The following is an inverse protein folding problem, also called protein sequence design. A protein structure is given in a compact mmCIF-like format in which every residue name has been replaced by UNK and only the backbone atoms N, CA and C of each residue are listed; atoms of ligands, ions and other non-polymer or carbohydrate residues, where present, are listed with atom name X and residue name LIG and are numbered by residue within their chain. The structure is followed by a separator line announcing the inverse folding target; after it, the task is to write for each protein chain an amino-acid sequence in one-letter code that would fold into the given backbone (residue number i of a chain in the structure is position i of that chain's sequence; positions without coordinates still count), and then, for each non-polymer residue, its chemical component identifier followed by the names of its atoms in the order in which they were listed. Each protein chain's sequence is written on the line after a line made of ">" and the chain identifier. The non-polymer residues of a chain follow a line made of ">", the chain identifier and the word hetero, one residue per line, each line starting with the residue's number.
data_IF_705965430466
#
_entry.id   IF_705965430466
#
_cell.length_a   1.000
_cell.length_b   1.000
_cell.length_c   1.000
_cell.angle_alpha   90.00
_cell.angle_beta   90.00
_cell.angle_gamma   90.00
#
_symmetry.space_group_name_H-M   'P 1'
#
loop_
_entity.id
_entity.type
_entity.pdbx_description
1 polymer ?
#
# COMPACT_ATOMS: atom_id res chain seq x y z
N UNK A 1 21.92 -13.26 -33.48
CA UNK A 1 20.40 -14.31 -33.09
C UNK A 1 20.26 -14.46 -31.20
N UNK A 2 19.12 -13.94 -31.11
CA UNK A 2 18.62 -14.70 -29.67
C UNK A 2 17.85 -15.69 -29.86
N UNK A 3 17.38 -16.96 -29.62
CA UNK A 3 16.19 -17.25 -30.11
C UNK A 3 15.09 -17.49 -28.59
N UNK A 4 13.80 -17.90 -28.62
CA UNK A 4 12.68 -18.21 -28.31
C UNK A 4 12.47 -18.97 -28.78
N UNK A 5 12.88 -20.40 -27.64
CA UNK A 5 13.01 -22.01 -27.93
C UNK A 5 11.62 -22.74 -28.08
N UNK A 6 10.14 -22.14 -27.73
CA UNK A 6 9.45 -22.85 -27.74
C UNK A 6 8.14 -22.14 -28.68
N UNK A 7 8.68 -21.80 -29.44
CA UNK A 7 7.56 -21.33 -30.98
C UNK A 7 8.10 -21.45 -32.75
N UNK A 8 9.56 -21.22 -32.44
CA UNK A 8 9.92 -20.28 -33.43
C UNK A 8 9.22 -19.19 -34.64
N UNK A 9 8.46 -18.96 -33.82
CA UNK A 9 7.54 -18.05 -34.78
C UNK A 9 7.41 -16.81 -34.54
N UNK A 10 7.90 -15.45 -35.67
CA UNK A 10 7.79 -13.79 -34.96
C UNK A 10 5.87 -13.92 -35.21
N UNK A 11 5.01 -13.56 -33.77
CA UNK A 11 4.22 -13.40 -33.71
C UNK A 11 3.41 -11.69 -33.64
N UNK A 12 2.72 -11.52 -34.92
CA UNK A 12 2.01 -10.29 -34.91
C UNK A 12 1.30 -9.96 -34.07
N UNK A 13 0.84 -8.81 -34.07
CA UNK A 13 0.22 -8.00 -32.81
C UNK A 13 -1.59 -8.07 -32.95
N UNK A 14 -1.84 -8.02 -34.23
CA UNK A 14 -2.95 -8.42 -35.07
C UNK A 14 -3.86 -9.88 -35.09
N UNK A 15 -3.00 -10.86 -34.59
CA UNK A 15 -3.41 -11.96 -33.67
C UNK A 15 -3.89 -11.53 -32.49
N UNK A 16 -3.76 -10.81 -31.73
CA UNK A 16 -4.50 -10.69 -30.38
C UNK A 16 -5.69 -9.39 -29.94
N UNK A 17 -6.19 -9.15 -31.46
CA UNK A 17 -7.52 -8.60 -31.27
C UNK A 17 -8.48 -9.50 -31.44
N UNK A 18 -8.63 -9.87 -30.05
CA UNK A 18 -10.46 -11.34 -29.73
C UNK A 18 -11.26 -10.77 -30.13
N UNK A 19 -12.04 -11.62 -30.97
CA UNK A 19 -13.38 -11.23 -31.60
C UNK A 19 -14.62 -10.84 -30.97
N UNK A 20 -15.17 -10.06 -31.30
CA UNK A 20 -16.50 -9.33 -30.50
C UNK A 20 -17.76 -10.75 -30.71
N UNK A 21 -17.78 -11.85 -29.45
CA UNK A 21 -18.88 -12.40 -29.59
C UNK A 21 -20.31 -11.87 -30.24
N UNK A 22 -20.73 -12.23 -31.01
CA UNK A 22 -22.29 -11.78 -31.39
C UNK A 22 -22.94 -10.47 -31.45
N UNK A 23 -23.76 -10.48 -32.50
CA UNK A 23 -24.33 -9.10 -32.77
C UNK A 23 -25.91 -9.00 -32.70
N UNK A 24 -26.29 -7.81 -32.56
CA UNK A 24 -27.38 -7.39 -32.64
C UNK A 24 -27.65 -5.63 -32.65
N UNK A 25 -28.82 -5.04 -33.01
CA UNK A 25 -27.89 -3.45 -34.11
C UNK A 25 -28.78 -2.68 -33.29
N UNK A 26 -28.42 -1.29 -33.62
CA UNK A 26 -28.94 0.27 -33.37
C UNK A 26 -29.62 0.46 -32.17
N UNK A 27 -29.13 1.98 -31.63
CA UNK A 27 -29.36 2.88 -32.27
C UNK A 27 -28.68 4.15 -33.03
N UNK A 28 -28.49 4.74 -33.87
CA UNK A 28 -27.95 5.95 -34.02
C UNK A 28 -28.89 7.28 -34.23
N UNK A 29 -28.91 8.11 -33.16
CA UNK A 29 -28.78 9.98 -33.66
C UNK A 29 -28.26 10.64 -32.62
N UNK A 30 -27.74 11.61 -32.99
CA UNK A 30 -26.90 12.92 -32.38
C UNK A 30 -25.84 12.29 -31.36
N UNK A 31 -25.30 13.72 -31.48
CA UNK A 31 -25.22 15.06 -32.12
C UNK A 31 -24.39 15.06 -33.26
N UNK A 32 -24.75 16.34 -34.24
CA UNK A 32 -23.39 16.99 -34.90
C UNK A 32 -24.19 18.38 -34.72
N UNK A 33 -23.28 19.43 -34.30
CA UNK A 33 -22.86 20.53 -34.91
C UNK A 33 -21.88 21.60 -34.34
N UNK A 34 -21.04 22.41 -34.90
CA UNK A 34 -20.32 23.57 -34.57
C UNK A 34 -19.36 23.61 -33.01
N UNK A 35 -18.88 24.96 -32.96
CA UNK A 35 -18.32 25.64 -33.06
C UNK A 35 -16.63 25.59 -33.59
N UNK A 36 -16.56 26.73 -34.23
CA UNK A 36 -15.00 26.91 -35.09
C UNK A 36 -14.33 27.88 -34.16
N UNK A 37 -12.92 28.04 -34.61
CA UNK A 37 -11.61 28.80 -33.59
C UNK A 37 -11.58 30.03 -34.45
N UNK A 38 -11.02 30.71 -33.99
CA UNK A 38 -9.55 31.61 -34.38
C UNK A 38 -8.50 32.10 -33.81
N UNK A 39 -7.31 32.33 -34.47
CA UNK A 39 -5.88 32.74 -34.12
C UNK A 39 -5.81 34.06 -34.11
N UNK A 40 -4.97 34.36 -32.57
CA UNK A 40 -3.47 34.68 -32.69
C UNK A 40 -3.33 35.68 -31.37
N UNK A 41 -2.01 35.76 -31.01
CA UNK A 41 -0.59 35.75 -30.88
C UNK A 41 -0.09 36.21 -29.40
N UNK A 42 1.30 36.27 -29.77
CA UNK A 42 1.96 37.16 -29.30
C UNK A 42 2.46 36.86 -28.10
N UNK A 43 4.24 36.63 -27.83
CA UNK A 43 5.06 36.65 -26.81
C UNK A 43 4.99 36.08 -25.57
N UNK A 44 6.33 36.48 -24.76
CA UNK A 44 6.23 36.35 -23.18
C UNK A 44 6.66 35.11 -22.48
N UNK A 45 7.57 34.27 -22.94
CA UNK A 45 8.44 33.16 -21.73
C UNK A 45 8.36 33.48 -20.19
N UNK A 46 7.53 32.96 -19.83
CA UNK A 46 7.52 32.75 -18.16
C UNK A 46 7.54 31.43 -18.06
N UNK A 47 8.53 30.88 -17.33
CA UNK A 47 8.77 29.35 -17.00
C UNK A 47 7.70 29.22 -15.77
N UNK A 48 6.37 28.71 -16.53
CA UNK A 48 5.07 28.34 -15.46
C UNK A 48 6.01 27.09 -14.77
N UNK A 49 5.52 27.48 -12.66
CA UNK A 49 6.06 25.78 -12.27
C UNK A 49 5.11 25.22 -12.03
N UNK A 50 4.23 24.94 -13.17
CA UNK A 50 2.53 24.17 -13.50
C UNK A 50 2.81 23.44 -14.53
N UNK A 51 4.20 22.96 -15.38
CA UNK A 51 4.16 22.08 -16.96
C UNK A 51 3.40 21.01 -16.44
N UNK A 52 1.85 20.37 -17.15
CA UNK A 52 1.34 19.80 -16.64
C UNK A 52 1.73 18.25 -17.30
N UNK A 53 2.83 17.48 -17.03
CA UNK A 53 3.06 16.48 -17.45
C UNK A 53 1.72 15.00 -18.16
N UNK A 54 1.86 14.36 -19.20
CA UNK A 54 0.94 13.97 -19.97
C UNK A 54 1.87 12.42 -20.06
N UNK A 55 1.23 11.59 -19.83
CA UNK A 55 1.62 9.70 -20.14
C UNK A 55 2.30 9.72 -21.88
N UNK A 56 2.22 10.98 -22.61
CA UNK A 56 3.62 10.95 -23.66
C UNK A 56 4.76 11.49 -23.33
N UNK A 57 4.91 12.33 -22.30
CA UNK A 57 5.84 13.03 -21.72
C UNK A 57 6.81 12.07 -21.02
N UNK A 58 8.44 11.57 -21.60
CA UNK A 58 9.17 10.87 -20.82
C UNK A 58 9.13 11.67 -19.72
N UNK A 59 8.67 12.47 -18.98
CA UNK A 59 9.47 12.95 -17.85
C UNK A 59 8.22 12.34 -17.13
N UNK A 60 7.11 12.42 -17.82
CA UNK A 60 5.80 11.94 -16.64
C UNK A 60 6.03 10.72 -15.96
N UNK A 61 6.42 9.83 -16.00
CA UNK A 61 6.87 8.38 -14.92
C UNK A 61 7.24 9.21 -13.74
N UNK A 62 8.37 10.11 -13.74
CA UNK A 62 9.55 10.55 -12.61
C UNK A 62 8.34 11.82 -11.65
N UNK A 63 8.00 12.42 -12.51
CA UNK A 63 6.30 13.10 -12.11
C UNK A 63 5.12 12.50 -11.32
N UNK A 64 4.90 11.43 -11.68
CA UNK A 64 3.61 10.62 -11.42
C UNK A 64 3.95 9.90 -10.24
N UNK A 65 5.74 9.73 -9.47
CA UNK A 65 6.18 8.84 -8.76
C UNK A 65 6.31 9.64 -7.75
N UNK A 66 7.35 10.89 -8.09
CA UNK A 66 7.06 12.21 -7.13
C UNK A 66 5.82 12.54 -6.68
N UNK A 67 4.51 12.64 -6.91
CA UNK A 67 3.92 12.97 -6.49
C UNK A 67 2.88 11.49 -5.78
N UNK A 68 2.84 9.95 -6.20
CA UNK A 68 2.29 9.13 -5.54
C UNK A 68 2.56 8.66 -4.38
N UNK A 69 1.46 9.29 -3.69
CA UNK A 69 1.34 8.71 -1.85
C UNK A 69 1.82 6.97 -2.24
N UNK A 70 0.99 6.21 -3.02
CA UNK A 70 1.21 4.59 -2.93
C UNK A 70 2.53 4.32 -3.42
N UNK A 71 3.07 4.77 -3.97
CA UNK A 71 4.21 4.49 -4.68
C UNK A 71 4.86 5.05 -3.88
N UNK A 72 4.96 6.04 -2.75
CA UNK A 72 6.07 6.16 -1.36
C UNK A 72 6.07 5.11 -0.75
N UNK A 73 4.33 4.57 -0.57
CA UNK A 73 4.20 4.00 1.04
C UNK A 73 4.69 2.65 0.55
N UNK A 74 4.48 2.17 -0.76
CA UNK A 74 5.14 0.87 -1.04
C UNK A 74 6.32 0.75 -1.09
N UNK A 75 7.05 1.76 -1.81
CA UNK A 75 8.97 1.70 -1.61
C UNK A 75 9.30 1.99 -0.62
N UNK A 76 8.90 2.94 0.47
CA UNK A 76 9.13 2.49 1.94
C UNK A 76 9.02 1.59 2.66
N UNK A 77 8.01 0.73 2.19
CA UNK A 77 7.96 -0.33 3.02
C UNK A 77 8.40 -1.75 2.50
N UNK A 78 9.39 -1.60 1.37
CA UNK A 78 10.36 -2.80 1.20
C UNK A 78 11.92 -1.89 1.63
N UNK A 79 11.98 -0.68 1.24
CA UNK A 79 13.50 -0.16 2.12
C UNK A 79 13.42 -0.46 3.31
N UNK A 80 12.67 -0.33 4.36
CA UNK A 80 12.42 -0.48 5.86
C UNK A 80 12.63 -2.27 5.77
N UNK A 81 12.11 -3.12 5.02
CA UNK A 81 12.86 -4.24 5.27
C UNK A 81 13.93 -4.63 4.74
N UNK A 82 14.76 -4.39 3.79
CA UNK A 82 15.56 -4.11 3.39
C UNK A 82 16.73 -3.89 4.61
N UNK A 83 16.34 -2.58 4.99
CA UNK A 83 17.30 -1.79 6.10
C UNK A 83 17.65 -2.69 7.29
N UNK A 84 15.85 -3.42 7.61
CA UNK A 84 16.12 -4.18 8.86
C UNK A 84 16.52 -5.77 8.83
N UNK A 85 16.69 -6.18 7.88
CA UNK A 85 17.76 -7.41 7.44
C UNK A 85 18.99 -6.63 6.98
N UNK A 86 19.48 -5.66 6.44
CA UNK A 86 20.90 -5.39 6.92
C UNK A 86 21.39 -4.90 7.70
N UNK A 87 21.09 -4.47 9.03
CA UNK A 87 20.82 -4.78 10.63
C UNK A 87 21.22 -5.92 10.99
N UNK A 88 20.83 -6.78 10.35
CA UNK A 88 20.88 -8.48 10.58
C UNK A 88 22.13 -8.97 10.42
N UNK A 89 22.68 -8.82 9.15
CA UNK A 89 23.76 -9.08 8.55
C UNK A 89 24.75 -8.84 9.06
N UNK A 90 24.53 -7.60 9.90
CA UNK A 90 25.72 -6.62 10.30
C UNK A 90 25.74 -7.21 12.17
N UNK A 91 27.25 -8.26 12.18
CA UNK A 91 27.35 -9.26 12.84
C UNK A 91 27.83 -8.68 14.46
N UNK A 92 27.86 -6.81 14.20
CA UNK A 92 28.34 -6.41 15.59
C UNK A 92 27.42 -5.31 16.06
N UNK A 93 26.19 -5.46 15.48
CA UNK A 93 24.76 -4.11 16.05
C UNK A 93 24.74 -4.46 17.55
N UNK A 94 25.04 -2.94 18.13
CA UNK A 94 25.18 -2.69 19.10
C UNK A 94 23.59 -2.32 20.11
N UNK A 95 23.18 -2.70 20.59
CA UNK A 95 21.82 -2.27 21.45
C UNK A 95 21.63 -1.09 22.43
N UNK A 96 21.82 -0.30 21.65
CA UNK A 96 22.43 0.95 22.57
C UNK A 96 21.47 1.69 23.62
N UNK A 97 20.06 1.08 23.49
CA UNK A 97 19.13 1.16 23.76
C UNK A 97 18.81 0.69 25.57
N UNK A 98 19.64 -0.48 25.40
CA UNK A 98 19.05 -1.43 26.95
C UNK A 98 19.36 -0.90 28.20
N UNK A 99 20.64 0.02 28.56
CA UNK A 99 21.06 0.46 29.22
C UNK A 99 19.47 1.09 30.09
N UNK A 100 19.15 2.27 28.67
CA UNK A 100 17.62 3.03 29.34
C UNK A 100 17.02 2.19 29.99
N UNK A 101 16.89 1.16 29.91
CA UNK A 101 15.80 -0.22 30.35
C UNK A 101 16.00 -0.64 32.23
N UNK A 102 16.71 -0.23 32.47
CA UNK A 102 17.69 -0.70 33.65
C UNK A 102 16.81 -0.65 34.97
N UNK A 103 16.04 0.92 34.85
CA UNK A 103 15.09 1.26 35.82
C UNK A 103 13.90 0.83 35.56
N UNK A 104 13.76 -0.27 34.45
CA UNK A 104 12.16 -1.17 34.63
C UNK A 104 12.50 -2.26 34.57
N UNK A 105 13.91 -2.63 35.20
CA UNK A 105 14.19 -4.11 35.26
C UNK A 105 13.56 -4.59 36.58
N UNK A 106 12.99 -5.96 36.89
CA UNK A 106 12.69 -6.26 38.27
C UNK A 106 13.42 -7.35 38.34
N UNK A 107 14.37 -7.09 39.28
CA UNK A 107 15.09 -8.28 40.17
C UNK A 107 14.31 -9.19 41.13
N UNK A 108 13.52 -8.87 41.49
CA UNK A 108 12.84 -9.82 42.16
C UNK A 108 11.69 -10.71 41.97
N UNK A 109 11.10 -10.51 41.03
CA UNK A 109 10.45 -11.26 39.39
C UNK A 109 11.41 -11.99 38.81
N UNK A 110 10.77 -13.63 39.53
CA UNK A 110 11.24 -15.15 39.03
C UNK A 110 10.40 -16.02 38.33
N UNK A 111 9.38 -14.97 37.16
CA UNK A 111 8.85 -15.92 36.16
C UNK A 111 9.24 -15.66 34.87
N UNK A 112 8.89 -15.87 34.10
CA UNK A 112 9.02 -14.61 32.53
C UNK A 112 7.44 -14.88 31.94
N UNK A 113 7.70 -13.73 30.88
CA UNK A 113 6.50 -13.45 30.19
C UNK A 113 6.59 -14.84 29.15
N UNK A 114 5.78 -15.39 28.73
CA UNK A 114 5.70 -16.11 27.55
C UNK A 114 5.90 -15.83 26.00
N UNK A 115 5.15 -15.30 26.11
CA UNK A 115 5.36 -14.19 24.44
C UNK A 115 4.95 -12.89 24.45
N UNK A 116 5.46 -12.33 23.71
CA UNK A 116 4.70 -10.23 23.82
C UNK A 116 5.40 -10.10 22.39
N UNK A 117 4.33 -9.72 21.85
CA UNK A 117 4.64 -9.39 20.77
C UNK A 117 4.17 -7.58 20.97
N UNK A 118 4.96 -6.97 20.55
CA UNK A 118 4.44 -5.30 19.84
C UNK A 118 3.92 -4.93 18.85
N UNK A 119 3.27 -4.26 18.55
CA UNK A 119 2.83 -3.61 17.61
C UNK A 119 2.67 -2.24 17.44
N UNK A 120 3.62 -1.44 16.56
CA UNK A 120 3.38 -0.20 16.77
C UNK A 120 3.40 0.52 15.49
N UNK A 121 1.99 1.53 15.86
CA UNK A 121 1.95 1.91 14.55
C UNK A 121 1.58 3.30 14.63
N UNK A 122 2.27 4.24 13.91
CA UNK A 122 2.07 6.10 14.05
C UNK A 122 1.08 7.01 13.99
N UNK A 123 0.46 7.70 15.12
CA UNK A 123 -1.05 8.30 14.62
C UNK A 123 -0.98 8.88 13.61
N UNK A 124 -2.32 8.82 13.13
CA UNK A 124 -2.57 9.74 11.48
C UNK A 124 -0.97 10.43 10.81
N UNK A 125 0.21 9.15 10.62
CA UNK A 125 1.21 9.70 10.15
C UNK A 125 1.71 10.90 9.31
N UNK A 126 1.12 10.59 8.25
CA UNK A 126 1.30 11.75 7.41
C UNK A 126 0.76 13.40 7.82
N UNK A 127 -0.24 13.28 8.35
CA UNK A 127 -0.80 14.72 9.12
C UNK A 127 0.09 14.50 10.67
N UNK A 128 0.52 13.95 11.12
CA UNK A 128 1.29 13.90 12.57
C UNK A 128 3.16 14.42 12.00
N UNK A 129 3.19 14.30 11.10
CA UNK A 129 4.72 14.76 10.46
C UNK A 129 4.50 16.09 10.22
N UNK A 130 2.80 16.24 9.30
CA UNK A 130 2.77 17.82 8.45
C UNK A 130 2.19 19.03 9.83
N UNK A 131 1.86 18.31 10.81
CA UNK A 131 1.64 19.19 11.99
C UNK A 131 2.97 19.79 12.88
N UNK A 132 4.49 18.96 12.70
CA UNK A 132 5.96 19.41 13.25
C UNK A 132 5.84 20.61 12.71
N UNK A 133 5.74 21.00 11.83
CA UNK A 133 6.27 22.07 11.10
C UNK A 133 5.15 22.77 11.26
N UNK A 134 3.85 23.13 12.04
CA UNK A 134 2.37 23.96 11.90
C UNK A 134 1.85 23.69 13.69
N UNK A 135 2.66 24.30 14.12
CA UNK A 135 1.64 24.43 16.00
C UNK A 135 0.30 24.78 16.05
N UNK A 136 0.21 25.74 15.07
CA UNK A 136 -1.01 26.51 15.15
C UNK A 136 -2.22 25.66 14.45
N UNK A 137 -1.83 24.07 13.81
CA UNK A 137 -2.44 23.59 13.54
C UNK A 137 -2.97 22.30 14.59
N UNK A 138 -2.13 22.46 15.63
CA UNK A 138 -2.71 20.90 16.57
C UNK A 138 -4.36 21.33 17.02
N UNK A 139 -4.69 20.19 17.10
CA UNK A 139 -5.83 20.78 17.81
C UNK A 139 -7.29 20.73 16.55
N UNK A 140 -7.17 20.80 15.74
CA UNK A 140 -7.52 21.32 14.14
C UNK A 140 -8.37 20.20 13.46
N UNK A 141 -9.36 19.91 12.97
CA UNK A 141 -9.72 19.71 11.58
C UNK A 141 -8.60 19.46 9.93
N UNK A 142 -7.75 18.59 10.20
CA UNK A 142 -6.79 18.25 9.66
C UNK A 142 -6.67 16.91 8.75
N UNK A 143 -6.40 17.24 7.31
CA UNK A 143 -6.16 16.35 6.40
C UNK A 143 -5.20 16.50 5.36
N UNK A 144 -4.39 15.39 5.17
CA UNK A 144 -3.47 15.36 3.77
C UNK A 144 -3.93 14.96 2.22
N UNK A 145 -3.52 15.63 1.45
CA UNK A 145 -3.94 15.81 -0.23
C UNK A 145 -3.73 16.39 -0.73
N UNK A 146 -3.79 16.47 -2.04
CA UNK A 146 -3.44 16.96 -3.60
C UNK A 146 -4.35 18.56 -3.99
N UNK A 147 -5.32 18.27 -3.02
CA UNK A 147 -6.25 19.38 -2.92
C UNK A 147 -6.00 20.60 -2.72
N UNK A 148 -6.44 21.92 -2.96
CA UNK A 148 -6.04 22.99 -1.88
C UNK A 148 -7.89 23.05 -1.12
N UNK A 149 -8.76 22.07 -1.67
CA UNK A 149 -10.11 22.22 -0.83
C UNK A 149 -11.01 23.24 -1.45
N UNK A 150 -10.92 24.50 -2.03
CA UNK A 150 -11.66 25.43 -2.56
C UNK A 150 -11.63 25.38 -4.19
N UNK A 151 -11.69 24.35 -5.18
CA UNK A 151 -12.11 23.78 -6.57
C UNK A 151 -12.74 23.27 -6.66
N UNK A 152 -14.04 23.33 -7.79
CA UNK A 152 -14.44 22.35 -8.01
C UNK A 152 -13.95 20.38 -8.52
N UNK A 153 -12.66 21.09 -9.39
CA UNK A 153 -11.57 20.04 -9.17
C UNK A 153 -11.05 19.07 -8.21
N UNK A 154 -10.75 20.64 -6.85
CA UNK A 154 -10.45 19.61 -5.30
C UNK A 154 -10.78 18.65 -4.90
N UNK A 155 -12.16 18.61 -5.36
CA UNK A 155 -13.14 17.52 -4.94
C UNK A 155 -13.14 16.08 -5.05
N UNK A 156 -12.63 15.60 -6.22
CA UNK A 156 -11.93 14.28 -6.13
C UNK A 156 -10.54 13.85 -5.84
N UNK A 157 -10.10 14.46 -5.19
CA UNK A 157 -8.90 14.10 -4.68
C UNK A 157 -9.22 13.40 -3.20
N UNK A 158 -8.24 12.16 -3.29
CA UNK A 158 -8.74 11.31 -1.60
C UNK A 158 -7.98 12.23 -0.70
N UNK A 159 -8.45 11.60 0.27
CA UNK A 159 -7.69 11.83 1.76
C UNK A 159 -6.65 10.72 1.99
N UNK A 160 -5.57 11.85 2.13
CA UNK A 160 -4.56 10.24 2.25
C UNK A 160 -4.18 9.98 3.88
N UNK A 161 -4.51 10.57 5.01
CA UNK A 161 -4.49 10.85 6.02
C UNK A 161 -5.32 11.83 6.49
N UNK A 162 -6.09 11.33 8.20
CA UNK A 162 -7.05 12.33 8.40
C UNK A 162 -6.65 12.43 10.39
N UNK A 163 -6.58 13.64 10.44
CA UNK A 163 -6.54 14.06 11.83
C UNK A 163 -7.53 13.36 12.67
N UNK A 164 -7.19 12.91 14.14
CA UNK A 164 -8.25 12.49 14.98
C UNK A 164 -9.55 13.62 15.48
N UNK A 165 -9.39 14.74 15.42
CA UNK A 165 -10.22 15.62 15.21
C UNK A 165 -11.29 15.55 13.85
N UNK A 166 -10.83 15.20 12.99
CA UNK A 166 -11.67 15.35 11.53
C UNK A 166 -11.99 13.75 11.55
N UNK A 167 -11.77 12.56 12.31
CA UNK A 167 -12.40 11.69 12.39
C UNK A 167 -13.46 11.37 13.66
N UNK A 168 -13.91 12.33 14.74
CA UNK A 168 -14.55 12.56 15.54
C UNK A 168 -15.70 13.30 14.03
N UNK A 169 -15.46 14.15 13.07
CA UNK A 169 -16.34 14.57 12.51
C UNK A 169 -16.27 13.36 11.12
N UNK A 170 -16.22 12.43 11.22
CA UNK A 170 -16.33 11.13 10.61
C UNK A 170 -16.09 10.85 9.28
N UNK A 171 -14.76 11.37 9.09
CA UNK A 171 -13.49 11.78 8.06
C UNK A 171 -13.16 10.74 8.08
N UNK A 172 -12.48 10.19 7.00
CA UNK A 172 -11.40 8.75 7.01
C UNK A 172 -10.79 8.82 5.83
N UNK A 173 -9.52 8.11 6.16
CA UNK A 173 -8.44 7.88 5.15
C UNK A 173 -9.44 7.13 3.82
N UNK A 174 -8.70 7.61 2.96
CA UNK A 174 -9.63 7.27 1.48
C UNK A 174 -10.64 8.00 1.09
N UNK A 175 -11.52 8.71 1.48
CA UNK A 175 -12.60 9.79 1.55
C UNK A 175 -12.36 10.64 0.64
N UNK A 176 -13.21 11.00 -0.39
CA UNK A 176 -13.01 12.10 -1.49
C UNK A 176 -13.13 13.80 -0.68
N UNK A 177 -12.72 14.61 -0.68
CA UNK A 177 -12.77 16.01 -0.81
C UNK A 177 -13.54 16.14 -0.52
N UNK A 178 -14.66 16.30 -1.73
CA UNK A 178 -16.04 16.71 -1.73
C UNK A 178 -16.90 16.23 -1.25
N UNK A 179 -16.50 14.88 -0.14
CA UNK A 179 -17.58 14.77 0.23
C UNK A 179 -17.36 14.46 1.98
N UNK A 180 -15.94 15.08 1.97
CA UNK A 180 -15.43 15.29 3.52
C UNK A 180 -15.89 16.44 3.79
N UNK A 181 -15.59 17.47 2.82
CA UNK A 181 -15.89 18.93 3.21
C UNK A 181 -17.66 19.34 3.60
N UNK A 182 -18.56 18.12 3.36
CA UNK A 182 -19.96 17.95 3.25
C UNK A 182 -20.25 17.72 4.92
N UNK A 183 -19.26 16.88 5.47
CA UNK A 183 -19.32 16.42 6.96
C UNK A 183 -18.46 16.75 7.81
N UNK A 184 -17.39 18.41 7.31
CA UNK A 184 -16.56 19.14 8.08
C UNK A 184 -16.18 20.32 6.82
N UNK A 185 -17.04 20.88 6.95
CA UNK A 185 -16.96 22.55 6.16
C UNK A 185 -15.47 23.25 6.51
N UNK A 186 -15.27 23.06 7.96
CA UNK A 186 -13.74 23.88 8.36
C UNK A 186 -12.29 22.82 7.99
N UNK A 187 -12.69 21.72 7.51
CA UNK A 187 -11.51 20.94 7.02
C UNK A 187 -10.61 21.66 6.60
N UNK A 188 -9.17 22.04 7.16
CA UNK A 188 -7.85 22.25 6.62
C UNK A 188 -7.23 21.42 5.58
N UNK A 189 -7.23 21.16 3.81
CA UNK A 189 -6.32 20.43 3.39
C UNK A 189 -4.92 20.82 3.62
N UNK A 190 -4.00 20.08 3.60
CA UNK A 190 -2.72 19.96 3.76
C UNK A 190 -1.85 19.62 2.90
N UNK A 191 -1.28 20.01 1.78
CA UNK A 191 -0.19 19.00 1.04
C UNK A 191 0.67 18.12 1.32
N UNK A 192 1.77 17.38 0.79
CA UNK A 192 2.21 15.95 1.44
C UNK A 192 3.46 16.62 1.32
N UNK A 193 4.33 15.89 2.66
CA UNK A 193 5.47 16.68 2.93
C UNK A 193 6.56 14.83 2.47
N UNK A 194 6.66 14.29 1.09
CA UNK A 194 7.20 13.32 0.55
C UNK A 194 8.20 13.12 1.45
N UNK A 195 9.35 14.04 2.15
CA UNK A 195 10.62 14.03 2.15
C UNK A 195 10.83 13.53 3.78
N UNK A 196 9.61 14.51 4.56
CA UNK A 196 9.54 14.35 5.90
C UNK A 196 9.23 12.76 6.52
N UNK A 197 8.30 12.01 5.26
CA UNK A 197 7.75 11.08 5.47
C UNK A 197 8.71 10.24 5.56
N UNK A 198 9.87 10.08 4.45
CA UNK A 198 11.07 9.29 4.60
C UNK A 198 11.86 9.22 5.74
N UNK A 199 11.67 10.44 6.22
CA UNK A 199 13.40 10.75 7.27
C UNK A 199 12.08 10.02 8.85
N UNK A 200 11.36 10.62 8.90
CA UNK A 200 10.60 10.06 10.05
C UNK A 200 10.18 8.44 9.94
N UNK A 201 10.11 8.13 8.89
CA UNK A 201 10.18 6.19 8.07
C UNK A 201 10.95 5.69 8.99
N UNK A 202 12.18 6.15 8.45
CA UNK A 202 13.72 5.50 9.15
C UNK A 202 13.57 5.66 10.45
N UNK A 203 13.88 6.85 10.76
CA UNK A 203 13.76 7.20 12.38
C UNK A 203 13.10 6.00 13.58
N UNK A 204 12.04 6.00 13.39
CA UNK A 204 11.39 4.83 13.73
C UNK A 204 11.87 3.64 13.94
N UNK A 205 12.45 2.70 12.86
CA UNK A 205 12.99 1.72 12.66
C UNK A 205 14.50 1.92 13.44
N UNK A 206 15.54 3.12 13.14
CA UNK A 206 16.56 3.30 14.22
C UNK A 206 16.02 3.48 15.36
N UNK A 207 15.32 4.12 15.48
CA UNK A 207 14.83 4.36 17.36
C UNK A 207 14.85 2.78 18.02
N UNK A 208 13.87 1.90 17.40
CA UNK A 208 13.69 0.64 17.76
C UNK A 208 14.55 -0.47 17.83
N UNK A 209 15.84 -0.33 16.74
CA UNK A 209 16.59 -1.32 16.64
C UNK A 209 17.59 -0.72 17.50
N UNK A 210 17.61 -0.05 18.44
CA UNK A 210 18.70 0.04 19.81
C UNK A 210 18.12 -0.96 20.76
N UNK A 211 16.73 -1.32 20.56
CA UNK A 211 16.47 -2.35 21.64
C UNK A 211 16.60 -3.91 21.39
N UNK A 212 16.42 -4.50 20.32
CA UNK A 212 15.93 -5.64 19.43
C UNK A 212 16.37 -5.35 17.88
N UNK A 213 16.55 -6.12 17.18
CA UNK A 213 16.30 -6.79 16.06
C UNK A 213 15.40 -7.87 15.23
N UNK A 214 14.76 -8.48 16.68
CA UNK A 214 13.08 -8.66 16.05
C UNK A 214 12.29 -7.94 16.13
N UNK A 215 12.47 -7.63 14.63
CA UNK A 215 11.30 -6.37 14.27
C UNK A 215 10.87 -6.91 12.80
N UNK A 216 9.59 -7.18 12.67
CA UNK A 216 9.01 -7.17 11.58
C UNK A 216 8.64 -6.07 10.67
N UNK A 217 9.35 -5.67 10.11
CA UNK A 217 8.81 -4.11 9.35
C UNK A 217 7.36 -4.68 8.09
N UNK A 218 6.02 -3.73 8.27
CA UNK A 218 4.81 -3.77 7.55
C UNK A 218 4.88 -2.96 6.30
N UNK A 219 5.39 -1.45 7.05
CA UNK A 219 4.75 -0.50 6.27
C UNK A 219 6.02 0.67 6.33
N UNK A 220 5.93 2.05 6.07
CA UNK A 220 6.63 2.92 6.19
C UNK A 220 6.61 3.15 7.75
N UNK A 221 5.59 3.26 8.32
CA UNK A 221 4.87 3.73 10.10
C UNK A 221 4.11 2.41 10.84
N UNK A 222 3.98 1.30 10.12
CA UNK A 222 3.53 0.04 11.07
C UNK A 222 4.96 -0.92 11.02
N UNK A 223 5.02 -0.99 12.16
CA UNK A 223 5.42 -2.88 12.55
C UNK A 223 5.29 -3.33 13.73
N UNK A 224 6.20 -4.83 13.68
CA UNK A 224 5.82 -5.46 15.09
C UNK A 224 7.34 -5.76 15.20
N UNK A 225 7.33 -6.06 16.60
CA UNK A 225 8.60 -6.82 17.73
C UNK A 225 8.06 -7.44 18.48
N UNK A 226 8.83 -8.33 18.36
CA UNK A 226 9.12 -9.75 19.63
C UNK A 226 10.08 -9.07 20.71
N UNK A 227 9.35 -8.63 21.83
CA UNK A 227 10.00 -8.30 22.97
C UNK A 227 10.18 -9.77 23.74
N UNK A 228 9.78 -10.65 23.56
CA UNK A 228 10.07 -11.85 24.60
C UNK A 228 11.31 -12.40 25.31
N UNK A 229 12.50 -12.45 23.94
CA UNK A 229 14.05 -12.64 24.24
C UNK A 229 14.65 -10.83 24.93
N UNK A 230 14.07 -9.87 25.11
CA UNK A 230 14.46 -8.61 25.31
C UNK A 230 14.46 -8.59 27.29
N UNK A 231 13.10 -9.03 27.39
CA UNK A 231 11.85 -8.84 28.86
C UNK A 231 12.75 -9.91 29.22
N UNK A 232 13.51 -11.21 28.63
CA UNK A 232 13.61 -12.19 29.63
C UNK A 232 15.44 -12.04 30.06
N UNK A 233 15.79 -11.37 28.84
CA UNK A 233 17.50 -11.08 29.35
C UNK A 233 17.74 -9.69 29.91
N UNK A 234 16.45 -9.01 30.07
CA UNK A 234 16.52 -7.68 31.18
C UNK A 234 15.23 -8.13 32.49
N UNK A 235 14.75 -8.94 32.89
CA UNK A 235 13.61 -9.43 33.85
C UNK A 235 12.58 -8.25 33.42
N UNK A 236 12.21 -8.03 32.40
CA UNK A 236 10.94 -6.87 32.51
C UNK A 236 9.69 -7.21 32.75
N UNK A 237 9.12 -6.97 33.90
CA UNK A 237 8.00 -7.94 34.02
C UNK A 237 6.73 -6.75 33.81
N UNK A 238 6.14 -6.10 33.51
CA UNK A 238 5.34 -4.85 33.14
C UNK A 238 5.59 -4.84 31.28
N UNK A 239 5.00 -5.39 30.06
CA UNK A 239 5.36 -4.92 28.98
C UNK A 239 4.67 -3.27 28.87
N UNK A 240 4.00 -2.83 29.45
CA UNK A 240 3.59 -1.55 29.24
C UNK A 240 4.83 -0.22 29.40
N UNK A 241 5.22 -0.30 30.72
CA UNK A 241 6.66 -0.20 30.89
C UNK A 241 7.44 0.39 29.76
N UNK A 242 7.70 -0.65 28.83
CA UNK A 242 9.04 -0.97 27.68
C UNK A 242 8.21 0.24 26.71
N UNK A 243 6.35 -0.15 26.35
CA UNK A 243 5.43 0.44 25.16
C UNK A 243 5.78 1.99 25.80
N UNK A 244 5.53 2.62 26.92
CA UNK A 244 5.17 4.15 27.17
C UNK A 244 6.92 4.61 27.33
N UNK A 245 8.19 3.60 27.47
CA UNK A 245 9.29 4.30 27.36
C UNK A 245 9.79 4.19 25.94
N UNK A 246 9.32 3.43 24.88
CA UNK A 246 9.30 3.37 23.79
C UNK A 246 8.52 4.28 22.78
N UNK A 247 7.33 4.74 23.25
CA UNK A 247 6.61 5.45 22.77
C UNK A 247 6.76 7.25 23.34
N UNK A 248 7.73 7.62 24.46
CA UNK A 248 8.28 8.56 24.80
C UNK A 248 9.38 8.74 24.07
N UNK A 249 10.39 8.31 23.86
CA UNK A 249 11.55 8.05 22.70
C UNK A 249 11.14 8.42 21.22
N UNK A 250 9.78 7.87 20.58
CA UNK A 250 9.66 8.24 19.28
C UNK A 250 9.07 9.40 19.24
N UNK A 251 8.12 9.75 20.21
CA UNK A 251 7.28 11.43 20.43
C UNK A 251 8.59 12.17 20.57
N UNK A 252 9.52 11.88 21.13
CA UNK A 252 10.82 12.55 21.69
C UNK A 252 11.62 13.27 20.38
N UNK A 253 12.03 12.39 19.44
CA UNK A 253 13.02 12.30 18.35
C UNK A 253 12.22 12.52 17.10
N UNK A 254 11.44 12.20 16.82
CA UNK A 254 10.39 12.24 15.61
C UNK A 254 8.84 13.58 15.61
N UNK A 255 9.17 14.03 16.78
CA UNK A 255 7.55 14.67 17.34
C UNK A 255 6.51 14.14 16.96
N UNK A 256 6.06 12.74 16.17
CA UNK A 256 4.71 12.36 16.03
C UNK A 256 4.49 11.37 17.27
N UNK A 257 3.43 10.95 17.59
CA UNK A 257 2.90 10.07 18.62
C UNK A 257 2.34 8.72 17.64
N UNK A 258 2.63 7.93 18.70
CA UNK A 258 2.65 6.28 18.36
C UNK A 258 1.80 5.54 19.32
N UNK A 259 0.97 4.94 19.02
CA UNK A 259 0.54 4.36 19.78
C UNK A 259 0.66 2.77 19.40
N UNK A 260 0.92 2.20 20.11
CA UNK A 260 1.43 0.14 20.85
C UNK A 260 0.47 -0.99 21.67
N UNK A 261 -0.25 -1.42 20.33
CA UNK A 261 -0.98 -2.88 20.99
C UNK A 261 -0.04 -3.52 21.63
N UNK A 262 -0.19 -4.81 22.45
CA UNK A 262 0.58 -5.87 23.22
C UNK A 262 0.03 -6.99 23.44
N UNK A 263 0.17 -7.84 22.90
CA UNK A 263 -0.41 -9.43 22.82
C UNK A 263 0.71 -10.53 22.63
N UNK A 264 -0.25 -11.60 22.76
CA UNK A 264 0.40 -13.27 22.85
C UNK A 264 1.18 -13.53 21.37
N UNK A 265 0.39 -12.86 20.24
CA UNK A 265 1.06 -13.22 18.96
C UNK A 265 0.49 -11.76 18.01
N UNK A 266 0.95 -11.55 16.66
CA UNK A 266 1.16 -10.45 16.03
C UNK A 266 -0.33 -10.06 15.70
N UNK A 267 -1.57 -10.65 15.17
CA UNK A 267 -2.88 -10.59 15.51
C UNK A 267 -3.27 -9.89 16.58
N UNK A 268 -2.97 -10.71 17.72
CA UNK A 268 -3.81 -10.11 18.85
C UNK A 268 -3.12 -8.30 19.18
N UNK A 269 -1.83 -8.36 19.34
CA UNK A 269 -0.92 -7.10 19.14
C UNK A 269 -1.77 -6.03 17.97
N UNK A 270 -1.74 -6.58 16.57
CA UNK A 270 -2.66 -5.63 16.31
C UNK A 270 -4.15 -4.81 16.40
N UNK A 271 -4.77 -6.10 16.67
CA UNK A 271 -6.25 -5.40 17.32
C UNK A 271 -6.12 -4.94 18.73
N UNK A 272 -5.28 -4.83 19.58
CA UNK A 272 -4.95 -4.47 20.70
C UNK A 272 -4.57 -2.81 20.58
N UNK A 273 -3.81 -2.43 19.07
CA UNK A 273 -3.10 -0.86 19.05
C UNK A 273 -4.70 -0.41 18.16
N UNK A 274 -6.06 -1.05 18.08
CA UNK A 274 -7.30 -0.21 17.23
C UNK A 274 -7.64 0.21 18.76
N UNK A 275 -7.48 -0.48 19.78
CA UNK A 275 -7.72 0.50 21.32
C UNK A 275 -7.32 1.15 21.91
N UNK A 276 -5.78 1.09 21.26
CA UNK A 276 -4.47 2.30 21.54
C UNK A 276 -4.58 3.41 21.18
N UNK A 277 -4.86 3.41 20.18
CA UNK A 277 -5.30 4.82 19.37
C UNK A 277 -6.33 5.78 19.82
N UNK A 278 -5.97 6.94 19.66
CA UNK A 278 -5.30 7.81 19.89
C UNK A 278 -4.14 7.59 20.86
N UNK A 279 -2.31 7.71 20.36
CA UNK A 279 -1.38 8.36 21.69
C UNK A 279 -1.22 7.58 22.75
N UNK A 280 -1.82 5.89 22.76
CA UNK A 280 -1.78 5.13 24.13
C UNK A 280 -1.23 3.92 23.92
N UNK A 281 -1.35 3.23 25.12
CA UNK A 281 -0.81 1.32 24.62
C UNK A 281 -1.98 0.49 24.97
N UNK A 282 -1.99 -0.24 24.97
CA UNK A 282 -3.15 -1.42 24.89
C UNK A 282 -2.16 -2.67 24.96
N UNK A 283 -2.16 -3.29 26.35
CA UNK A 283 -1.85 -4.59 26.94
C UNK A 283 -3.73 -5.22 26.81
N UNK A 284 -3.56 -6.68 25.45
CA UNK A 284 -4.33 -7.60 26.09
C UNK A 284 -3.85 -8.51 26.73
N UNK A 285 -3.73 -9.39 28.09
CA UNK A 285 -3.22 -10.09 28.43
C UNK A 285 -4.01 -11.30 28.68
N UNK A 286 -3.01 -12.80 28.49
CA UNK A 286 -3.47 -13.82 28.51
C UNK A 286 -4.68 -14.44 28.80
N UNK A 287 -5.53 -13.94 30.30
CA UNK A 287 -6.66 -13.93 30.65
C UNK A 287 -7.73 -13.18 30.34
N UNK A 288 -7.32 -12.14 29.67
CA UNK A 288 -8.20 -11.43 28.78
C UNK A 288 -8.39 -11.54 27.31
N UNK A 289 -7.59 -12.60 27.02
CA UNK A 289 -7.32 -12.86 25.34
C UNK A 289 -8.63 -13.36 24.84
N UNK A 290 -9.30 -14.49 25.16
CA UNK A 290 -10.54 -15.06 24.86
C UNK A 290 -11.81 -13.91 25.00
N UNK A 291 -11.92 -13.15 25.87
CA UNK A 291 -12.99 -12.44 25.90
C UNK A 291 -12.62 -11.22 25.01
N UNK A 292 -11.81 -10.87 24.97
CA UNK A 292 -11.23 -9.85 23.73
C UNK A 292 -11.47 -9.99 22.45
N UNK A 293 -11.13 -11.03 22.21
CA UNK A 293 -11.22 -11.57 20.63
C UNK A 293 -12.77 -11.86 20.19
N UNK A 294 -13.32 -12.59 21.40
CA UNK A 294 -14.90 -12.87 20.87
C UNK A 294 -15.64 -11.85 21.02
N UNK A 295 -15.30 -10.77 21.44
CA UNK A 295 -16.12 -9.28 21.28
C UNK A 295 -15.63 -8.25 20.47
N UNK A 296 -14.05 -8.55 19.89
CA UNK A 296 -13.92 -7.91 18.47
C UNK A 296 -15.04 -7.87 17.36
N UNK A 297 -15.02 -6.78 16.59
CA UNK A 297 -15.43 -6.99 15.12
C UNK A 297 -14.67 -8.04 14.19
N UNK A 298 -15.51 -8.86 13.07
CA UNK A 298 -15.41 -9.40 12.07
C UNK A 298 -14.79 -8.53 10.69
N UNK A 299 -14.63 -7.31 11.30
CA UNK A 299 -14.32 -5.98 9.78
C UNK A 299 -12.97 -5.61 10.47
N UNK A 300 -12.70 -6.24 11.75
CA UNK A 300 -10.89 -5.47 11.96
C UNK A 300 -10.32 -6.82 11.77
N UNK A 301 -10.73 -7.94 11.86
CA UNK A 301 -9.76 -9.42 11.29
C UNK A 301 -9.44 -9.52 10.63
N UNK A 302 -8.04 -9.13 9.91
CA UNK A 302 -6.75 -9.27 8.97
C UNK A 302 -7.39 -10.20 7.47
N UNK A 303 -7.07 -9.56 6.52
CA UNK A 303 -7.63 -10.21 5.07
C UNK A 303 -9.06 -10.27 4.98
N UNK A 304 -10.20 -10.30 5.99
CA UNK A 304 -11.29 -9.98 5.65
C UNK A 304 -11.97 -8.82 5.41
N UNK A 305 -11.72 -8.43 3.92
CA UNK A 305 -12.28 -7.39 3.20
C UNK A 305 -13.62 -7.66 2.94
N UNK A 306 -14.17 -6.71 2.22
CA UNK A 306 -15.97 -6.17 2.23
C UNK A 306 -16.50 -7.42 1.36
N UNK A 307 -15.94 -7.84 -0.39
CA UNK A 307 -16.06 -8.59 -0.59
C UNK A 307 -16.22 -9.81 0.02
N UNK A 308 -14.82 -10.68 0.83
CA UNK A 308 -15.14 -11.76 1.96
C UNK A 308 -16.00 -11.59 2.40
N UNK A 309 -16.40 -10.39 3.00
CA UNK A 309 -17.04 -10.57 4.77
C UNK A 309 -18.94 -10.52 4.34
N UNK A 310 -19.12 -9.80 3.06
CA UNK A 310 -20.39 -9.99 2.18
C UNK A 310 -20.52 -11.94 2.16
N UNK A 311 -20.01 -12.30 1.26
CA UNK A 311 -20.12 -13.73 1.17
C UNK A 311 -20.44 -14.75 2.15
N UNK A 312 -19.82 -14.07 3.28
CA UNK A 312 -20.48 -14.86 4.57
C UNK A 312 -21.31 -14.53 5.37
N UNK A 313 -21.54 -12.89 4.92
CA UNK A 313 -23.30 -12.56 5.56
C UNK A 313 -24.15 -12.86 4.25
N UNK A 314 -24.16 -13.18 3.34
CA UNK A 314 -24.76 -14.09 2.47
C UNK A 314 -25.18 -14.88 2.99
N UNK A 315 -24.62 -15.90 3.54
CA UNK A 315 -25.16 -17.30 4.02
C UNK A 315 -25.48 -17.07 5.73
N UNK A 316 -24.81 -16.38 6.40
CA UNK A 316 -25.12 -16.41 7.87
C UNK A 316 -25.35 -15.20 8.47
N UNK A 317 -25.72 -14.05 7.50
CA UNK A 317 -26.62 -13.25 7.71
C UNK A 317 -25.95 -12.40 8.56
N UNK A 318 -26.23 -11.98 10.57
CA UNK A 318 -25.65 -10.86 10.42
C UNK A 318 -24.66 -10.91 11.19
N UNK A 319 -23.02 -10.84 11.03
CA UNK A 319 -21.85 -11.06 11.38
C UNK A 319 -21.24 -10.18 11.99
N UNK A 320 -21.35 -10.03 13.12
CA UNK A 320 -20.73 -8.81 13.24
C UNK A 320 -19.47 -8.74 14.07
N UNK A 321 -19.13 -9.74 14.95
CA UNK A 321 -18.15 -10.07 15.90
C UNK A 321 -17.69 -11.20 15.91
N UNK A 322 -16.18 -11.24 16.34
CA UNK A 322 -15.71 -12.90 15.96
C UNK A 322 -16.13 -13.76 16.66
N UNK A 323 -17.24 -14.10 18.23
CA UNK A 323 -17.84 -14.69 18.34
C UNK A 323 -18.99 -15.51 17.70
N UNK A 324 -19.82 -14.25 17.01
CA UNK A 324 -20.35 -15.38 15.75
C UNK A 324 -20.07 -16.10 14.33
N UNK A 325 -18.31 -15.57 14.14
CA UNK A 325 -17.58 -16.53 13.50
C UNK A 325 -17.18 -17.63 14.23
N UNK A 326 -17.05 -17.90 15.65
CA UNK A 326 -16.83 -19.31 16.14
C UNK A 326 -17.70 -20.15 16.54
N UNK A 327 -19.18 -19.61 15.83
CA UNK A 327 -19.98 -20.82 15.85
C UNK A 327 -20.05 -21.41 14.36
N UNK A 328 -19.25 -21.24 13.55
CA UNK A 328 -19.31 -21.33 11.82
C UNK A 328 -18.03 -22.65 11.90
N UNK A 329 -18.33 -23.69 11.93
CA UNK A 329 -17.45 -24.67 11.59
C UNK A 329 -16.17 -24.14 10.42
N UNK A 330 -15.23 -25.00 10.62
CA UNK A 330 -13.95 -24.61 9.61
C UNK A 330 -14.44 -25.07 8.25
N UNK A 331 -14.62 -26.43 8.10
CA UNK A 331 -14.91 -26.72 6.94
C UNK A 331 -16.01 -26.02 5.88
N UNK A 332 -16.89 -25.08 6.62
CA UNK A 332 -18.32 -24.50 6.16
C UNK A 332 -17.38 -22.65 5.29
N UNK A 333 -16.73 -22.35 6.71
CA UNK A 333 -15.53 -21.39 5.88
C UNK A 333 -14.63 -21.35 4.76
N UNK A 334 -14.16 -23.21 4.57
CA UNK A 334 -13.26 -23.18 3.79
C UNK A 334 -14.57 -23.21 2.36
N UNK A 335 -15.67 -23.87 2.61
CA UNK A 335 -15.97 -24.11 1.29
C UNK A 335 -16.95 -22.50 0.95
N UNK A 336 -17.01 -21.37 1.50
CA UNK A 336 -17.27 -20.47 1.25
C UNK A 336 -16.64 -19.15 0.97
N UNK A 337 -15.12 -19.10 1.35
CA UNK A 337 -14.16 -18.22 1.17
C UNK A 337 -12.88 -19.48 0.66
N UNK A 338 -12.84 -20.25 0.72
CA UNK A 338 -12.09 -21.09 0.01
C UNK A 338 -10.51 -21.60 1.51
N UNK A 339 -10.16 -22.95 1.28
CA UNK A 339 -9.22 -23.38 1.96
C UNK A 339 -8.30 -22.64 2.73
N UNK A 340 -7.35 -22.17 2.11
CA UNK A 340 -6.70 -21.00 2.78
C UNK A 340 -7.21 -20.08 3.71
N UNK A 341 -8.14 -19.29 3.52
CA UNK A 341 -8.52 -17.88 3.88
C UNK A 341 -10.12 -18.53 5.20
N UNK A 342 -10.31 -19.71 4.76
CA UNK A 342 -11.06 -20.48 5.85
C UNK A 342 -10.63 -20.75 7.25
N UNK A 343 -9.43 -22.06 6.81
CA UNK A 343 -8.48 -22.27 7.75
C UNK A 343 -7.88 -20.96 8.59
N UNK A 344 -7.40 -19.77 8.09
CA UNK A 344 -7.12 -18.52 8.50
C UNK A 344 -8.07 -18.11 9.64
N UNK A 345 -9.15 -17.78 8.67
CA UNK A 345 -10.37 -17.34 9.78
C UNK A 345 -11.04 -17.54 10.80
N UNK A 346 -10.89 -19.11 10.97
CA UNK A 346 -11.29 -19.95 11.71
C UNK A 346 -10.22 -19.96 12.99
N UNK A 347 -9.16 -19.82 12.36
CA UNK A 347 -8.27 -19.47 14.02
C UNK A 347 -8.04 -18.22 14.30
N UNK A 348 -8.18 -17.28 13.62
CA UNK A 348 -8.12 -15.73 13.72
C UNK A 348 -9.39 -15.16 14.92
N UNK A 349 -10.24 -15.49 14.69
CA UNK A 349 -11.46 -15.37 15.70
C UNK A 349 -11.32 -15.95 16.78
N UNK A 350 -10.39 -16.98 17.56
CA UNK A 350 -10.24 -17.62 18.06
C UNK A 350 -8.79 -16.84 18.87
N UNK A 351 -8.01 -15.94 18.42
CA UNK A 351 -7.58 -15.12 18.67
C UNK A 351 -6.16 -16.01 18.15
N UNK A 352 -6.10 -17.02 17.44
CA UNK A 352 -4.67 -18.01 16.95
C UNK A 352 -4.28 -17.54 15.91
N UNK A 353 -2.54 -17.30 15.74
CA UNK A 353 -2.44 -16.28 14.69
C UNK A 353 -1.27 -17.75 14.22
N UNK A 354 -1.20 -18.16 13.39
CA UNK A 354 -0.24 -18.92 12.19
C UNK A 354 0.77 -18.59 11.74
N UNK A 355 1.10 -17.12 11.29
CA UNK A 355 1.60 -16.57 10.46
C UNK A 355 2.91 -15.83 11.26
N UNK A 356 2.91 -15.78 12.37
CA UNK A 356 3.87 -15.59 13.20
C UNK A 356 5.30 -16.50 13.94
N UNK A 357 4.63 -17.61 13.60
CA UNK A 357 5.76 -18.76 14.17
C UNK A 357 7.27 -18.64 13.44
N UNK A 358 7.16 -18.17 12.57
CA UNK A 358 8.57 -17.51 11.63
C UNK A 358 8.17 -16.13 11.76
N UNK A 359 8.53 -15.56 12.95
CA UNK A 359 8.35 -14.25 12.78
C UNK A 359 9.86 -13.40 12.41
N UNK A 360 10.92 -13.83 12.57
CA UNK A 360 11.83 -13.06 11.63
C UNK A 360 12.11 -13.57 10.69
N UNK A 361 11.62 -14.33 9.53
CA UNK A 361 12.05 -15.10 8.25
C UNK A 361 12.20 -13.89 7.12
N UNK A 362 13.28 -13.78 6.37
CA UNK A 362 13.56 -12.95 5.66
C UNK A 362 13.24 -13.82 3.94
N UNK A 363 11.75 -13.24 3.96
CA UNK A 363 11.20 -14.12 2.59
C UNK A 363 11.22 -12.83 1.66
N UNK A 364 12.78 -13.55 0.56
CA UNK A 364 12.97 -12.96 -0.38
C UNK A 364 11.99 -12.55 -1.29
N UNK A 365 12.45 -11.10 -2.46
CA UNK A 365 11.10 -10.29 -2.78
C UNK A 365 11.34 -11.56 -4.24
N UNK A 366 9.88 -11.85 -4.44
CA UNK A 366 9.17 -12.34 -5.24
C UNK A 366 8.46 -11.82 -6.69
N UNK A 367 8.83 -10.51 -6.38
CA UNK A 367 7.99 -9.84 -8.43
C UNK A 367 8.35 -8.36 -7.98
N UNK A 368 8.96 -8.09 -8.98
CA UNK A 368 8.73 -6.38 -9.42
C UNK A 368 7.98 -5.97 -9.91
N UNK A 369 7.66 -4.32 -9.56
CA UNK A 369 6.36 -4.29 -10.82
C UNK A 369 6.37 -2.62 -11.11
N UNK A 370 5.77 -2.10 -12.13
CA UNK A 370 5.64 -0.88 -12.56
C UNK A 370 3.84 -0.69 -12.97
N UNK A 371 3.09 0.16 -12.20
CA UNK A 371 1.49 0.00 -12.20
C UNK A 371 1.19 1.47 -12.21
N UNK A 372 0.33 1.80 -12.99
CA UNK A 372 0.39 3.08 -13.52
C UNK A 372 -1.35 3.47 -13.86
N UNK A 373 -2.17 3.40 -13.10
CA UNK A 373 -3.19 3.63 -13.64
C UNK A 373 -4.21 4.72 -13.42
N UNK A 374 -3.44 6.20 -13.71
CA UNK A 374 -4.16 7.32 -13.72
C UNK A 374 -3.03 8.24 -14.65
N UNK A 375 -3.58 9.60 -14.80
CA UNK A 375 -3.28 9.69 -16.49
C UNK A 375 -2.63 9.58 -17.40
N UNK A 376 -3.08 8.40 -17.29
CA UNK A 376 -2.58 7.50 -19.21
C UNK A 376 -3.76 8.09 -20.11
N UNK A 377 -3.60 8.81 -20.78
CA UNK A 377 -4.39 8.98 -22.31
C UNK A 377 -3.47 8.94 -23.56
N UNK A 378 -3.97 7.76 -24.31
CA UNK A 378 -3.50 7.58 -25.50
C UNK A 378 -4.45 7.59 -26.68
N UNK A 379 -3.93 8.18 -27.83
CA UNK A 379 -3.92 8.74 -28.89
C UNK A 379 -3.69 8.17 -30.32
N UNK A 380 -2.92 7.85 -30.31
CA UNK A 380 -1.76 7.07 -31.53
C UNK A 380 -1.22 5.52 -30.94
N UNK A 381 -0.83 5.13 -31.36
CA UNK A 381 -0.21 3.43 -30.94
C UNK A 381 0.87 3.66 -30.67
N UNK A 382 2.21 4.57 -31.46
CA UNK A 382 3.25 4.99 -31.24
C UNK A 382 3.47 5.67 -30.14
N UNK A 383 2.37 6.10 -29.20
CA UNK A 383 2.60 7.07 -27.83
C UNK A 383 2.53 5.73 -26.99
N UNK A 384 1.87 4.65 -27.14
CA UNK A 384 1.39 3.40 -26.37
C UNK A 384 2.88 2.51 -26.14
N UNK A 385 3.41 2.69 -27.61
CA UNK A 385 5.04 2.04 -27.58
C UNK A 385 6.05 2.66 -26.96
N UNK A 386 6.18 4.03 -27.02
CA UNK A 386 7.16 4.77 -26.74
C UNK A 386 7.49 4.50 -24.92
N UNK A 387 5.60 4.79 -24.47
CA UNK A 387 5.29 4.54 -22.86
C UNK A 387 6.03 3.43 -22.43
N UNK A 388 5.50 2.06 -23.37
CA UNK A 388 5.78 0.76 -22.70
C UNK A 388 7.47 0.85 -22.33
N UNK A 389 8.28 1.23 -23.78
CA UNK A 389 9.69 1.37 -23.30
C UNK A 389 9.85 2.00 -22.36
N UNK A 390 9.40 3.18 -22.02
CA UNK A 390 9.71 3.97 -20.61
C UNK A 390 9.41 3.30 -19.50
N UNK A 391 8.35 2.39 -19.31
CA UNK A 391 7.94 1.44 -18.67
C UNK A 391 9.19 0.85 -18.32
N UNK A 392 9.40 0.00 -19.02
CA UNK A 392 10.65 -0.86 -19.62
C UNK A 392 11.93 -0.76 -18.92
N UNK A 393 12.25 0.37 -19.21
CA UNK A 393 13.48 0.83 -18.70
C UNK A 393 13.83 1.54 -16.89
N UNK A 394 12.19 1.50 -16.44
CA UNK A 394 12.07 1.69 -14.99
C UNK A 394 12.15 0.52 -14.45
N UNK A 395 11.24 -0.76 -14.97
CA UNK A 395 11.84 -1.75 -14.09
C UNK A 395 13.28 -2.20 -14.60
N UNK A 396 13.88 -2.46 -15.13
CA UNK A 396 15.22 -2.65 -15.17
C UNK A 396 15.94 -1.82 -14.64
N UNK A 397 15.87 -0.45 -14.07
CA UNK A 397 16.64 -0.01 -13.01
C UNK A 397 16.10 -0.46 -11.34
N UNK A 398 14.87 -0.73 -11.51
CA UNK A 398 14.63 -1.50 -10.61
C UNK A 398 14.61 -3.01 -10.32
N UNK A 399 15.02 -3.36 -11.03
CA UNK A 399 15.64 -4.77 -10.96
C UNK A 399 17.52 -4.92 -10.85
N UNK A 400 17.82 -4.21 -11.15
CA UNK A 400 19.07 -3.73 -10.87
C UNK A 400 19.67 -3.20 -9.50
N UNK A 401 18.68 -2.02 -9.03
CA UNK A 401 18.72 -2.00 -7.68
C UNK A 401 18.75 -2.97 -6.94
N UNK A 402 17.20 -3.94 -7.19
CA UNK A 402 17.20 -5.44 -5.91
C UNK A 402 18.17 -6.25 -6.16
N UNK A 403 19.40 -6.35 -6.98
CA UNK A 403 19.85 -6.84 -7.65
C UNK A 403 19.71 -8.54 -8.38
N UNK A 404 18.42 -8.48 -8.92
CA UNK A 404 17.80 -9.87 -9.12
C UNK A 404 17.17 -10.27 -10.48
N UNK A 405 16.89 -11.30 -10.98
CA UNK A 405 16.69 -11.48 -12.41
C UNK A 405 15.35 -11.89 -12.81
N UNK A 406 14.65 -11.71 -13.86
CA UNK A 406 13.24 -12.48 -14.23
C UNK A 406 13.21 -13.22 -15.15
N UNK A 407 12.21 -14.27 -14.63
CA UNK A 407 12.12 -14.90 -15.99
C UNK A 407 11.18 -15.21 -16.51
N UNK A 408 9.97 -14.41 -15.58
CA UNK A 408 8.77 -14.20 -16.06
C UNK A 408 8.11 -12.82 -16.74
N UNK A 409 7.67 -12.45 -17.49
CA UNK A 409 7.47 -10.76 -17.75
C UNK A 409 5.93 -10.81 -18.00
N UNK A 410 4.85 -10.43 -17.26
CA UNK A 410 3.31 -10.34 -17.74
C UNK A 410 2.83 -8.50 -17.40
N UNK A 411 2.61 -8.51 -18.43
CA UNK A 411 2.09 -7.36 -19.05
C UNK A 411 0.24 -7.55 -18.89
N UNK A 412 -0.28 -6.78 -17.63
CA UNK A 412 -1.58 -6.35 -17.68
C UNK A 412 -2.17 -5.08 -18.13
N UNK A 413 -3.48 -5.00 -18.98
CA UNK A 413 -3.85 -3.63 -19.44
C UNK A 413 -5.06 -3.26 -19.28
N UNK A 414 -5.36 -2.28 -18.17
CA UNK A 414 -6.79 -2.00 -17.48
C UNK A 414 -7.53 -0.89 -18.87
N UNK A 415 -8.72 -1.16 -19.62
CA UNK A 415 -9.34 -0.34 -20.87
C UNK A 415 -10.83 0.05 -20.63
N UNK A 416 -10.94 1.24 -21.12
CA UNK A 416 -11.96 2.03 -20.52
C UNK A 416 -12.77 2.21 -21.68
N UNK A 417 -14.07 0.50 -21.08
CA UNK A 417 -15.09 0.80 -21.55
C UNK A 417 -15.98 1.58 -22.13
N UNK A 418 -16.69 1.79 -23.62
CA UNK A 418 -17.68 2.96 -23.17
C UNK A 418 -19.50 1.78 -22.43
N UNK A 419 -19.71 2.64 -21.64
CA UNK A 419 -20.81 2.09 -20.44
C UNK A 419 -20.26 0.57 -19.67
N UNK A 420 -20.02 0.62 -18.95
CA UNK A 420 -19.33 0.32 -17.23
C UNK A 420 -18.00 0.19 -17.48
N UNK A 421 -17.53 0.26 -16.01
CA UNK A 421 -15.62 0.09 -15.89
C UNK A 421 -15.87 -1.36 -15.82
N UNK A 422 -15.60 -2.08 -17.16
CA UNK A 422 -15.30 -3.85 -17.10
C UNK A 422 -13.75 -3.74 -17.18
N UNK A 423 -12.74 -4.37 -16.03
CA UNK A 423 -11.39 -4.63 -16.01
C UNK A 423 -11.36 -5.71 -17.07
N UNK A 424 -10.77 -5.36 -18.03
CA UNK A 424 -10.33 -6.95 -18.85
C UNK A 424 -9.03 -6.38 -18.24
N UNK A 425 -8.37 -7.86 -18.52
CA UNK A 425 -6.98 -8.39 -18.24
C UNK A 425 -6.66 -9.20 -18.78
N UNK A 426 -5.86 -9.11 -20.16
CA UNK A 426 -4.87 -10.13 -20.50
C UNK A 426 -3.41 -10.23 -19.73
N UNK A 427 -3.10 -11.69 -19.92
CA UNK A 427 -1.38 -11.78 -19.16
C UNK A 427 -0.72 -13.14 -20.12
N UNK A 428 0.13 -12.41 -20.98
CA UNK A 428 0.91 -13.11 -21.81
C UNK A 428 2.11 -13.44 -20.91
N UNK A 429 2.84 -14.51 -20.78
CA UNK A 429 4.32 -15.10 -19.65
C UNK A 429 5.05 -15.10 -20.96
N UNK A 430 6.35 -14.06 -20.88
CA UNK A 430 7.44 -14.45 -21.68
C UNK A 430 9.14 -14.40 -20.63
N UNK A 431 9.48 -15.43 -20.94
CA UNK A 431 10.48 -15.65 -20.00
C UNK A 431 11.92 -15.25 -20.99
N UNK A 432 12.26 -13.73 -20.42
CA UNK A 432 13.48 -13.06 -21.30
C UNK A 432 14.39 -12.42 -20.45
N UNK A 433 15.65 -12.42 -20.21
CA UNK A 433 17.12 -12.00 -19.72
C UNK A 433 16.55 -10.70 -19.76
N UNK A 434 16.85 -9.87 -18.54
CA UNK A 434 16.69 -8.71 -18.53
C UNK A 434 17.30 -7.49 -19.55
N UNK A 435 18.43 -7.83 -19.80
CA UNK A 435 19.21 -6.88 -21.29
C UNK A 435 18.22 -6.97 -22.50
N UNK A 436 17.16 -7.76 -22.58
CA UNK A 436 16.33 -7.92 -23.74
C UNK A 436 15.18 -7.28 -23.89
N UNK A 437 14.80 -6.64 -22.30
CA UNK A 437 13.51 -5.99 -22.21
C UNK A 437 13.75 -4.84 -23.42
N UNK A 438 14.70 -4.12 -23.73
CA UNK A 438 14.20 -3.11 -24.97
C UNK A 438 14.30 -3.76 -26.51
N UNK A 439 14.20 -4.98 -26.01
CA UNK A 439 14.36 -6.03 -27.89
C UNK A 439 12.42 -6.44 -27.78
N UNK A 440 11.53 -6.44 -26.84
CA UNK A 440 10.44 -6.78 -26.42
C UNK A 440 9.42 -6.11 -27.37
N UNK A 441 9.67 -4.58 -27.42
CA UNK A 441 8.99 -3.59 -28.07
C UNK A 441 8.97 -3.36 -29.22
N UNK A 442 10.55 -3.84 -30.00
CA UNK A 442 11.22 -3.28 -31.13
C UNK A 442 10.73 -4.08 -32.18
N UNK A 443 9.54 -4.55 -32.63
CA UNK A 443 9.05 -5.35 -33.94
C UNK A 443 8.19 -4.43 -34.72
N UNK A 444 8.17 -4.63 -36.18
CA UNK A 444 9.10 -3.46 -37.24
C UNK A 444 7.52 -3.04 -37.17
N UNK A 445 7.84 -1.92 -38.12
CA UNK A 445 7.10 -0.74 -38.94
C UNK A 445 6.89 -1.72 -39.79
N UNK A 446 6.16 -2.56 -40.47
CA UNK A 446 5.77 -3.17 -41.70
C UNK A 446 4.04 -3.03 -41.95
N UNK A 447 3.48 -2.86 -43.49
CA UNK A 447 2.16 -3.18 -43.84
C UNK A 447 1.34 -1.74 -43.53
N UNK A 448 0.80 -1.25 -44.12
CA UNK A 448 -0.32 -0.78 -43.85
C UNK A 448 -1.72 -1.50 -43.81
N UNK A 449 -2.60 -1.06 -42.91
CA UNK A 449 -4.23 -1.33 -42.86
C UNK A 449 -4.88 -0.58 -42.28
N UNK A 450 -6.15 -0.47 -43.17
CA UNK A 450 -6.77 0.69 -42.76
C UNK A 450 -8.11 0.81 -41.80
N UNK A 451 -8.04 0.02 -41.29
CA UNK A 451 -8.69 0.23 -39.66
C UNK A 451 -8.94 1.32 -39.26
N UNK A 452 -10.83 1.45 -38.70
CA UNK A 452 -11.55 2.67 -38.63
C UNK A 452 -11.09 2.78 -36.96
N UNK A 453 -10.31 3.06 -36.78
CA UNK A 453 -10.24 3.49 -34.81
C UNK A 453 -10.94 4.63 -34.89
N UNK A 454 -12.15 5.06 -34.68
CA UNK A 454 -12.80 6.10 -34.50
C UNK A 454 -12.25 6.92 -33.13
N UNK A 455 -12.54 7.92 -33.23
CA UNK A 455 -11.98 8.82 -31.52
C UNK A 455 -12.87 8.87 -30.00
N UNK A 456 -11.77 7.18 -29.80
CA UNK A 456 -12.17 7.25 -28.68
C UNK A 456 -10.62 7.23 -27.83
N UNK A 457 -10.90 8.17 -26.80
CA UNK A 457 -9.95 8.33 -25.69
C UNK A 457 -9.64 7.15 -24.81
N UNK A 458 -8.55 6.34 -25.40
CA UNK A 458 -8.03 4.92 -24.95
C UNK A 458 -7.58 6.02 -23.35
N UNK A 459 -8.39 5.23 -22.50
CA UNK A 459 -8.03 5.43 -21.09
C UNK A 459 -7.60 4.07 -20.85
N UNK A 460 -6.15 3.56 -20.76
CA UNK A 460 -5.39 2.57 -20.57
C UNK A 460 -4.73 2.94 -18.94
N UNK A 461 -4.70 1.41 -18.23
CA UNK A 461 -3.84 1.15 -17.05
C UNK A 461 -3.16 0.16 -17.36
N UNK A 462 -1.22 0.93 -16.89
CA UNK A 462 -0.50 -0.08 -17.38
C UNK A 462 -0.08 -1.19 -16.43
N UNK A 463 -0.01 -2.37 -16.17
CA UNK A 463 0.74 -3.12 -15.44
C UNK A 463 1.64 -3.84 -16.16
N UNK A 464 3.34 -3.52 -15.74
CA UNK A 464 3.98 -4.42 -15.79
C UNK A 464 4.38 -5.48 -14.89
N UNK A 465 4.12 -6.48 -14.20
CA UNK A 465 4.93 -7.22 -13.22
C UNK A 465 5.94 -8.13 -13.74
N UNK A 466 7.31 -8.39 -12.92
CA UNK A 466 8.30 -9.27 -13.09
C UNK A 466 7.57 -10.36 -11.84
N UNK A 467 7.67 -11.23 -12.56
CA UNK A 467 7.92 -12.64 -11.75
C UNK A 467 9.65 -13.04 -11.34
N UNK A 468 10.10 -12.96 -10.58
CA UNK A 468 11.54 -13.46 -10.56
C UNK A 468 12.26 -14.71 -9.56
N UNK A 469 13.15 -15.32 -10.55
CA UNK A 469 13.83 -16.68 -10.08
C UNK A 469 14.71 -16.38 -8.96
#
# INVERSE_FOLDING_TARGET
>A
MVLSISADRLLDVNEYLLLTTQQKPSIITAFHQHIDLPISSGSGRKVDQHSTFTAKDSNFLEEYYARSRLHLISTLAQEMKDYVNGMRDEQNHEFIGRHQLEHISDHNWKGSLDRVIFHVDLDCFFVSVSLRSRPDLVGKAVAVTHSKGSSRAAGFSELASVSYVARVAGLRNGMLVRDALKLCPTLICLPYEFNEYKIISKAIYTIVSRYTLDIRAVSCDEMYIDCTKLFKLLNISDATLFAEHLRSEIKRETGCPASIGIGSNMLMARLATRYAKPDNVKWVKPDAALNFITNEKVENLPGLGYCTLNKLRTVYGNLKQCGDLQKISGVDLEKIIGKRLGEQVYKMCRGEDETDKDFVVSTGRKSVSCDINYGIRFTKMEEVVHFLNVIGQELEKKLNQAKMVTGSITLKIMIGVQCSRLISSMSSRYSVKAEAMNRLFRVKKSSQEKTKAKECQFLFGLFLHLILY
#
